data_IF_720800159620
#
_entry.id   IF_720800159620
#
_cell.length_a   1.000
_cell.length_b   1.000
_cell.length_c   1.000
_cell.angle_alpha   90.00
_cell.angle_beta   90.00
_cell.angle_gamma   90.00
#
_symmetry.space_group_name_H-M   'P 1'
#
loop_
_entity.id
_entity.type
_entity.pdbx_description
1 polymer ?
#
# COMPACT_ATOMS: atom_id res chain seq x y z
N UNK A 1 22.80 -12.29 6.16
CA UNK A 1 22.21 -11.38 6.19
C UNK A 1 21.59 -10.52 5.25
N UNK A 2 20.41 -10.41 4.51
CA UNK A 2 19.79 -9.78 3.57
C UNK A 2 20.43 -8.48 3.74
N UNK A 3 21.17 -7.56 2.73
CA UNK A 3 21.22 -6.35 2.62
C UNK A 3 20.11 -5.51 2.35
N UNK A 4 19.46 -5.20 3.89
CA UNK A 4 18.23 -3.80 2.92
C UNK A 4 18.35 -3.33 1.78
N UNK A 5 17.98 -3.18 1.03
CA UNK A 5 17.71 -2.23 -0.26
C UNK A 5 17.77 -1.24 0.07
N UNK A 6 18.58 0.09 -0.02
CA UNK A 6 17.64 1.73 0.20
C UNK A 6 17.06 1.89 -1.39
N UNK A 7 15.50 2.34 -1.36
CA UNK A 7 14.74 2.59 -2.27
C UNK A 7 15.83 4.22 -2.88
N UNK A 8 15.44 3.90 -3.86
CA UNK A 8 15.45 4.58 -5.10
C UNK A 8 14.26 5.86 -5.58
N UNK A 9 13.96 6.54 -5.48
CA UNK A 9 12.62 7.55 -6.08
C UNK A 9 12.73 7.33 -7.60
N UNK A 10 11.49 7.12 -8.12
CA UNK A 10 11.20 7.33 -9.56
C UNK A 10 11.36 8.97 -10.14
N UNK A 11 11.43 9.70 -8.62
CA UNK A 11 11.02 11.12 -9.14
C UNK A 11 9.77 11.62 -9.06
N UNK A 12 8.78 10.67 -8.74
CA UNK A 12 7.39 10.78 -8.66
C UNK A 12 6.79 10.39 -7.13
N UNK A 13 6.52 11.02 -6.01
CA UNK A 13 6.22 10.81 -4.48
C UNK A 13 5.11 9.82 -4.20
N UNK A 14 3.86 10.08 -4.88
CA UNK A 14 2.93 9.09 -5.61
C UNK A 14 3.33 7.90 -5.56
N UNK A 15 4.13 7.57 -6.98
CA UNK A 15 4.27 6.47 -7.50
C UNK A 15 5.50 5.14 -6.57
N UNK A 16 6.69 6.24 -5.88
CA UNK A 16 6.64 5.82 -4.90
C UNK A 16 6.83 5.64 -3.80
N UNK A 17 5.57 5.50 -3.46
CA UNK A 17 4.39 5.38 -2.50
C UNK A 17 3.62 3.94 -2.66
N UNK A 18 3.26 4.24 -4.10
CA UNK A 18 2.59 3.05 -4.76
C UNK A 18 3.53 1.82 -5.01
N UNK A 19 4.98 1.71 -5.47
CA UNK A 19 5.93 0.95 -5.63
C UNK A 19 6.30 0.68 -4.32
N UNK A 20 6.02 1.10 -3.29
CA UNK A 20 6.88 0.76 -2.02
C UNK A 20 8.77 1.00 -2.52
N UNK A 21 8.51 2.14 -3.10
CA UNK A 21 9.78 2.54 -3.59
C UNK A 21 10.89 1.75 -5.03
N UNK A 22 11.72 2.17 -5.95
CA UNK A 22 12.25 1.53 -7.25
C UNK A 22 13.67 1.00 -6.12
N UNK A 23 14.36 0.20 -6.56
CA UNK A 23 15.57 -0.52 -5.90
C UNK A 23 16.55 -0.47 -7.22
N UNK A 24 18.08 -0.91 -6.81
CA UNK A 24 18.92 -1.53 -7.68
C UNK A 24 18.62 -2.58 -8.03
N UNK A 25 18.59 -2.97 -9.20
CA UNK A 25 18.35 -4.36 -10.16
C UNK A 25 17.08 -4.27 -10.56
N UNK A 26 16.23 -3.72 -10.48
CA UNK A 26 14.81 -3.44 -11.00
C UNK A 26 15.30 -2.71 -12.59
N UNK A 27 13.94 -3.88 -13.45
CA UNK A 27 13.70 -3.95 -14.77
C UNK A 27 12.49 -3.54 -14.25
N UNK A 28 12.29 -2.40 -14.84
CA UNK A 28 10.94 -1.20 -14.80
C UNK A 28 10.12 -1.46 -16.27
N UNK A 29 9.07 -2.12 -16.83
CA UNK A 29 8.38 -2.37 -17.33
C UNK A 29 7.44 -0.89 -17.80
N UNK A 30 6.89 -0.55 -18.33
CA UNK A 30 6.31 0.50 -18.75
C UNK A 30 4.87 0.53 -19.84
N UNK A 31 4.13 -0.21 -19.48
CA UNK A 31 2.67 -0.63 -20.72
C UNK A 31 2.07 0.91 -20.99
N UNK A 32 2.04 1.50 -22.10
CA UNK A 32 1.30 2.68 -22.84
C UNK A 32 0.66 2.30 -23.55
N UNK A 33 -0.84 2.43 -22.97
CA UNK A 33 -1.75 2.00 -24.05
C UNK A 33 -1.99 3.57 -25.23
N UNK A 34 -1.52 4.20 -24.97
CA UNK A 34 -1.83 5.54 -25.66
C UNK A 34 -0.04 6.16 -26.43
N UNK A 35 0.89 5.29 -25.99
CA UNK A 35 2.33 5.50 -26.76
C UNK A 35 2.86 6.85 -26.28
N UNK A 36 2.28 7.33 -25.54
CA UNK A 36 2.61 9.04 -25.30
C UNK A 36 2.54 9.46 -23.69
N UNK A 37 1.90 8.61 -22.63
CA UNK A 37 2.06 8.76 -21.35
C UNK A 37 3.15 8.49 -20.58
N UNK A 38 4.40 7.31 -20.89
CA UNK A 38 4.79 6.62 -20.29
C UNK A 38 6.19 8.49 -19.68
N UNK A 39 6.59 9.01 -20.87
CA UNK A 39 7.45 10.07 -21.18
C UNK A 39 7.53 10.85 -20.13
N UNK A 40 6.32 11.21 -19.61
CA UNK A 40 6.22 12.45 -18.02
C UNK A 40 6.85 11.21 -16.98
N UNK A 41 6.66 10.07 -16.81
CA UNK A 41 7.49 9.37 -15.51
C UNK A 41 8.79 9.35 -16.15
N UNK A 42 8.90 8.90 -17.33
CA UNK A 42 10.73 9.05 -17.75
C UNK A 42 11.27 10.58 -17.72
N UNK A 43 11.20 11.26 -17.80
CA UNK A 43 11.07 12.84 -17.58
C UNK A 43 11.25 12.81 -15.93
N UNK A 44 10.32 12.83 -15.09
CA UNK A 44 10.71 12.96 -13.37
C UNK A 44 11.83 11.71 -13.08
N UNK A 45 12.10 10.72 -13.63
CA UNK A 45 13.13 9.89 -13.48
C UNK A 45 14.40 10.49 -13.83
N UNK A 46 14.75 11.02 -15.31
CA UNK A 46 15.92 11.79 -15.30
C UNK A 46 16.29 13.03 -14.16
N UNK A 47 14.98 14.00 -14.21
CA UNK A 47 15.51 14.60 -13.21
C UNK A 47 15.57 14.24 -11.60
N UNK A 48 15.65 13.05 -10.94
CA UNK A 48 15.76 12.56 -9.86
C UNK A 48 17.36 11.77 -10.18
N UNK A 49 17.46 11.48 -11.21
CA UNK A 49 18.88 11.26 -11.52
C UNK A 49 19.36 12.06 -12.01
N UNK A 50 19.54 13.45 -11.88
CA UNK A 50 20.52 14.78 -12.02
C UNK A 50 20.41 15.49 -10.89
N UNK A 51 19.28 15.08 -10.09
CA UNK A 51 19.30 15.85 -9.45
C UNK A 51 20.67 14.93 -7.93
N UNK A 52 20.44 13.88 -8.06
CA UNK A 52 21.48 12.94 -7.75
C UNK A 52 22.63 12.75 -7.88
N UNK A 53 23.16 13.09 -9.22
CA UNK A 53 24.21 13.22 -9.88
C UNK A 53 24.51 11.96 -10.49
N UNK A 54 23.63 11.13 -10.20
CA UNK A 54 23.50 9.75 -11.21
C UNK A 54 23.56 9.36 -12.24
N UNK A 55 25.09 8.87 -13.29
CA UNK A 55 24.54 8.46 -14.45
C UNK A 55 23.33 7.91 -15.00
N UNK A 56 23.11 8.75 -16.34
CA UNK A 56 21.57 7.79 -16.91
C UNK A 56 21.90 7.78 -18.40
N UNK A 57 21.97 6.87 -18.78
CA UNK A 57 21.84 6.21 -20.56
C UNK A 57 20.45 5.99 -20.80
N UNK A 58 20.00 7.39 -21.68
CA UNK A 58 19.18 7.23 -22.69
C UNK A 58 19.21 6.42 -24.06
N UNK A 59 18.32 5.68 -24.30
CA UNK A 59 18.29 4.41 -25.53
C UNK A 59 17.06 5.47 -26.34
N UNK A 60 17.18 5.77 -27.35
CA UNK A 60 16.45 6.73 -28.34
C UNK A 60 16.18 5.64 -29.88
N UNK A 61 15.05 4.98 -29.79
CA UNK A 61 14.57 4.16 -31.38
C UNK A 61 13.58 5.01 -32.42
N UNK A 62 13.05 5.67 -31.62
CA UNK A 62 11.67 6.63 -32.21
C UNK A 62 12.01 8.28 -32.52
N UNK A 63 13.09 8.78 -31.67
CA UNK A 63 13.50 10.01 -31.96
C UNK A 63 14.69 10.27 -32.51
N UNK A 64 14.97 11.16 -33.31
CA UNK A 64 16.25 12.11 -33.76
C UNK A 64 16.87 12.53 -32.55
N UNK A 65 18.23 12.44 -32.65
CA UNK A 65 18.79 13.43 -31.96
C UNK A 65 18.62 15.01 -31.33
N UNK A 66 17.92 15.28 -32.44
CA UNK A 66 17.36 16.61 -32.37
C UNK A 66 16.51 16.88 -31.70
N UNK A 67 15.22 15.78 -31.91
CA UNK A 67 14.00 16.30 -31.47
C UNK A 67 14.18 15.57 -30.02
N UNK A 68 14.91 15.15 -29.99
CA UNK A 68 14.87 14.11 -28.17
C UNK A 68 15.45 15.46 -26.92
N UNK A 69 16.91 16.05 -27.86
CA UNK A 69 17.00 17.08 -26.99
C UNK A 69 16.83 18.03 -27.04
N UNK A 70 15.86 18.71 -27.78
CA UNK A 70 14.95 19.59 -27.89
C UNK A 70 14.09 19.69 -26.78
N UNK A 71 13.32 18.29 -26.68
CA UNK A 71 12.30 17.46 -25.76
C UNK A 71 12.26 17.83 -24.21
N UNK A 72 14.13 17.05 -24.40
CA UNK A 72 14.52 17.23 -22.78
C UNK A 72 15.37 18.52 -22.43
N UNK A 73 15.44 19.49 -23.47
CA UNK A 73 15.82 20.89 -22.68
C UNK A 73 17.07 21.08 -22.02
N UNK A 74 16.92 21.40 -21.05
CA UNK A 74 18.10 21.31 -20.04
C UNK A 74 18.42 20.21 -19.12
N UNK A 75 17.61 19.26 -18.94
CA UNK A 75 18.17 18.06 -18.64
C UNK A 75 18.94 16.84 -19.56
N UNK A 76 19.38 17.46 -20.92
CA UNK A 76 20.42 17.01 -21.13
C UNK A 76 21.62 17.74 -21.34
N UNK A 77 21.38 18.80 -20.53
CA UNK A 77 22.65 19.48 -20.55
C UNK A 77 23.59 19.00 -19.07
N UNK A 78 23.84 18.00 -18.91
CA UNK A 78 24.31 16.95 -18.24
C UNK A 78 25.68 16.08 -18.44
N UNK A 79 26.43 16.19 -18.01
CA UNK A 79 27.90 15.37 -17.79
C UNK A 79 27.95 13.79 -17.68
N UNK A 80 26.58 13.94 -16.60
CA UNK A 80 26.39 12.10 -16.04
C UNK A 80 24.92 11.89 -17.33
N UNK A 81 24.89 12.32 -17.99
CA UNK A 81 23.52 12.19 -19.26
C UNK A 81 24.42 11.97 -20.25
N UNK A 82 23.84 10.28 -21.17
CA UNK A 82 24.48 9.89 -22.38
C UNK A 82 23.12 9.68 -23.03
N UNK A 83 23.23 9.77 -24.19
CA UNK A 83 22.80 9.54 -25.16
C UNK A 83 22.54 8.56 -26.32
N UNK A 84 22.02 7.50 -26.55
CA UNK A 84 22.72 6.06 -27.13
C UNK A 84 21.52 6.35 -28.47
N UNK A 85 21.82 6.81 -29.32
CA UNK A 85 20.76 6.77 -30.75
C UNK A 85 20.90 6.13 -31.85
N UNK A 86 20.10 5.00 -31.47
CA UNK A 86 19.66 4.21 -32.44
C UNK A 86 18.84 4.46 -32.82
N UNK A 87 18.16 5.53 -33.71
CA UNK A 87 16.96 6.41 -34.84
C UNK A 87 17.78 6.22 -35.78
N UNK A 88 18.97 7.14 -35.49
CA UNK A 88 19.35 7.28 -36.82
C UNK A 88 19.91 6.85 -38.05
N UNK A 89 20.69 5.62 -37.66
CA UNK A 89 21.27 4.38 -38.49
C UNK A 89 19.61 3.13 -38.46
N UNK A 90 18.92 3.14 -37.77
CA UNK A 90 17.10 2.69 -37.36
C UNK A 90 16.36 3.26 -38.13
N UNK A 91 15.67 3.60 -37.80
CA UNK A 91 14.11 4.48 -38.55
C UNK A 91 14.29 5.61 -39.46
N UNK A 92 16.02 6.87 -38.91
CA UNK A 92 16.06 7.53 -39.66
C UNK A 92 17.01 7.13 -41.23
N UNK A 93 16.84 5.82 -41.17
CA UNK A 93 18.09 5.06 -42.41
C UNK A 93 19.32 5.63 -42.97
N UNK A 94 19.54 6.16 -42.05
CA UNK A 94 21.51 7.12 -42.00
C UNK A 94 21.08 7.78 -43.13
N UNK A 95 19.77 8.95 -43.78
CA UNK A 95 19.56 9.54 -44.19
C UNK A 95 20.39 10.79 -44.31
N UNK A 96 21.05 11.52 -44.99
CA UNK A 96 21.63 13.08 -44.78
C UNK A 96 21.19 14.14 -43.91
N UNK A 97 19.60 14.22 -43.76
CA UNK A 97 19.24 15.18 -43.27
C UNK A 97 19.20 14.92 -41.61
N UNK A 98 19.60 13.62 -40.69
CA UNK A 98 19.75 13.25 -39.99
C UNK A 98 21.28 13.15 -39.43
N UNK A 99 21.91 12.77 -40.86
CA UNK A 99 23.74 13.12 -40.42
C UNK A 99 23.93 14.45 -40.11
N UNK A 100 23.25 15.21 -40.60
CA UNK A 100 24.17 16.96 -40.50
C UNK A 100 23.64 17.34 -39.25
N UNK A 101 23.28 16.26 -38.50
CA UNK A 101 23.00 17.04 -36.83
C UNK A 101 24.16 17.16 -36.20
N UNK A 102 25.07 15.93 -36.65
CA UNK A 102 26.60 15.45 -35.97
C UNK A 102 27.28 16.68 -36.69
N UNK A 103 27.40 16.86 -38.03
CA UNK A 103 27.92 17.91 -38.54
C UNK A 103 27.93 18.64 -38.17
N UNK A 104 26.74 19.71 -37.62
CA UNK A 104 26.61 20.59 -37.16
C UNK A 104 27.23 21.41 -35.98
N UNK A 105 27.10 20.02 -34.95
CA UNK A 105 27.26 19.76 -33.40
C UNK A 105 28.68 19.94 -33.53
N UNK A 106 29.17 21.26 -32.88
CA UNK A 106 30.69 21.45 -32.54
C UNK A 106 30.72 21.14 -31.21
N UNK A 107 29.92 21.08 -30.56
CA UNK A 107 29.83 21.20 -29.04
C UNK A 107 28.22 20.73 -28.67
N UNK A 108 28.14 19.15 -28.51
CA UNK A 108 26.81 18.64 -28.13
C UNK A 108 26.28 19.12 -26.50
N UNK A 109 24.95 19.21 -26.71
CA UNK A 109 24.95 19.19 -24.85
C UNK A 109 25.09 18.27 -23.88
N UNK A 110 25.43 17.07 -24.28
CA UNK A 110 25.51 15.72 -23.67
C UNK A 110 26.54 14.88 -24.49
N UNK A 111 27.04 13.82 -24.13
CA UNK A 111 27.87 12.48 -24.83
C UNK A 111 26.78 12.20 -25.65
N UNK A 112 26.83 11.78 -27.26
CA UNK A 112 25.61 11.07 -27.64
C UNK A 112 26.84 9.97 -28.32
N UNK A 113 25.70 9.12 -28.34
CA UNK A 113 26.71 7.69 -29.34
C UNK A 113 26.11 7.39 -30.02
N UNK A 114 26.41 7.38 -31.73
CA UNK A 114 25.45 6.69 -32.50
C UNK A 114 25.11 5.52 -32.67
N UNK A 115 25.01 4.39 -33.10
CA UNK A 115 24.88 2.86 -32.86
C UNK A 115 24.56 3.03 -34.34
N UNK A 116 26.00 2.17 -35.26
CA UNK A 116 25.61 2.15 -36.39
C UNK A 116 24.77 1.07 -37.49
N UNK A 117 24.51 0.19 -36.56
CA UNK A 117 24.22 -1.16 -36.53
C UNK A 117 23.06 -0.88 -35.66
N UNK A 118 21.50 -0.73 -35.94
CA UNK A 118 20.75 -0.72 -34.46
C UNK A 118 19.63 -1.75 -35.00
N UNK A 119 20.14 -1.96 -36.38
CA UNK A 119 18.85 -3.51 -36.50
C UNK A 119 19.39 -5.20 -36.03
N UNK A 120 20.59 -4.55 -35.60
CA UNK A 120 21.60 -6.10 -34.84
C UNK A 120 21.32 -6.18 -33.28
N UNK A 121 20.52 -6.75 -32.93
CA UNK A 121 20.22 -6.92 -31.34
C UNK A 121 21.75 -6.63 -30.49
N UNK A 122 22.72 -7.54 -31.06
CA UNK A 122 23.92 -7.79 -30.38
C UNK A 122 24.52 -6.56 -30.62
N UNK A 123 24.26 -6.15 -31.17
CA UNK A 123 25.47 -4.80 -31.60
C UNK A 123 24.94 -3.54 -30.36
N UNK A 124 23.28 -3.67 -30.40
CA UNK A 124 22.79 -2.78 -29.61
C UNK A 124 23.13 -2.70 -28.17
N UNK A 125 22.83 -4.36 -27.45
CA UNK A 125 23.10 -4.91 -26.42
C UNK A 125 24.97 -4.04 -25.99
N UNK A 126 25.76 -4.78 -27.18
CA UNK A 126 27.34 -4.20 -26.69
C UNK A 126 27.27 -2.55 -26.39
N UNK A 127 26.93 -1.88 -27.68
CA UNK A 127 26.80 -0.61 -27.05
C UNK A 127 26.36 0.07 -25.59
N UNK A 128 24.99 -0.48 -25.07
CA UNK A 128 24.58 -0.36 -23.78
C UNK A 128 25.76 -0.92 -22.70
N UNK A 129 26.39 -2.14 -22.55
CA UNK A 129 27.38 -2.47 -21.78
C UNK A 129 28.79 -1.59 -21.98
N UNK A 130 29.20 -1.22 -23.13
CA UNK A 130 30.16 -0.29 -23.19
C UNK A 130 30.01 1.28 -22.93
N UNK A 131 28.94 1.55 -23.22
CA UNK A 131 28.21 3.00 -22.27
C UNK A 131 28.23 2.58 -21.10
N UNK A 132 28.02 2.08 -20.61
CA UNK A 132 28.16 1.47 -19.01
C UNK A 132 29.67 1.55 -18.42
N UNK A 133 29.98 1.08 -19.12
CA UNK A 133 31.87 0.44 -18.27
C UNK A 133 32.28 1.82 -18.21
N UNK A 134 31.87 2.91 -19.12
CA UNK A 134 32.67 4.21 -18.81
C UNK A 134 32.08 5.33 -18.42
N UNK A 135 31.08 4.35 -17.36
CA UNK A 135 30.26 5.79 -16.15
C UNK A 135 30.94 5.00 -14.48
N UNK A 136 30.75 5.34 -13.63
CA UNK A 136 30.95 5.02 -12.50
C UNK A 136 29.33 5.66 -11.16
N UNK A 137 29.71 5.01 -10.47
CA UNK A 137 28.36 4.69 -9.56
C UNK A 137 26.76 3.73 -10.23
N UNK A 138 26.19 4.22 -9.45
CA UNK A 138 24.77 3.89 -9.87
C UNK A 138 24.06 4.60 -11.11
N UNK A 139 24.64 3.71 -12.22
CA UNK A 139 23.61 4.09 -13.65
C UNK A 139 22.87 4.03 -13.30
N UNK A 140 22.01 4.64 -14.29
CA UNK A 140 20.66 4.34 -14.64
C UNK A 140 20.48 4.23 -16.03
N UNK A 141 19.13 3.44 -16.74
CA UNK A 141 18.60 3.37 -18.00
C UNK A 141 17.45 4.04 -18.21
N UNK A 142 17.20 4.94 -19.12
CA UNK A 142 15.58 4.57 -19.99
C UNK A 142 15.74 4.18 -21.26
N UNK A 143 15.09 3.62 -21.79
CA UNK A 143 14.54 2.86 -23.24
C UNK A 143 13.87 2.80 -23.96
N UNK A 144 13.72 3.82 -24.95
CA UNK A 144 12.50 4.46 -25.50
C UNK A 144 12.58 3.83 -26.97
N UNK A 145 11.68 3.08 -27.44
CA UNK A 145 11.24 1.86 -26.79
C UNK A 145 11.64 0.37 -27.42
N UNK A 146 10.65 -0.42 -26.48
CA UNK A 146 10.79 -1.54 -26.77
C UNK A 146 10.03 -2.06 -28.42
N UNK A 147 8.81 -1.64 -28.48
CA UNK A 147 8.43 -1.36 -29.88
C UNK A 147 8.79 -0.33 -30.79
N UNK A 148 9.77 0.38 -30.92
CA UNK A 148 10.33 1.28 -31.74
C UNK A 148 11.23 0.10 -32.44
N UNK A 149 11.91 -0.54 -31.25
CA UNK A 149 13.32 -1.75 -31.12
C UNK A 149 11.77 -2.95 -32.06
N UNK A 150 11.49 -3.33 -31.92
CA UNK A 150 10.59 -4.34 -32.76
C UNK A 150 10.12 -4.20 -34.49
N UNK A 151 10.05 -2.96 -34.49
CA UNK A 151 10.10 -2.80 -36.41
C UNK A 151 11.04 -2.73 -36.79
N UNK A 152 12.79 -2.74 -35.89
CA UNK A 152 14.10 -3.31 -36.77
C UNK A 152 14.57 -4.31 -37.24
N UNK A 153 13.68 -5.25 -36.06
CA UNK A 153 14.10 -6.20 -35.81
C UNK A 153 12.81 -7.57 -36.72
N UNK A 154 13.22 -9.02 -36.46
CA UNK A 154 12.47 -9.84 -37.32
C UNK A 154 11.07 -10.37 -36.26
N UNK A 155 10.57 -9.42 -36.03
CA UNK A 155 9.57 -9.58 -34.75
C UNK A 155 9.68 -9.45 -33.12
N UNK A 156 8.91 -10.27 -32.58
CA UNK A 156 8.62 -10.27 -30.85
C UNK A 156 9.57 -11.51 -30.88
N UNK A 157 10.08 -12.30 -31.48
CA UNK A 157 11.16 -13.15 -30.88
C UNK A 157 12.46 -12.65 -30.67
N UNK A 158 12.75 -12.06 -31.65
CA UNK A 158 14.60 -11.61 -31.32
C UNK A 158 14.34 -10.14 -30.27
N UNK A 159 13.49 -9.28 -30.25
CA UNK A 159 12.86 -8.93 -29.02
C UNK A 159 12.71 -9.22 -27.71
N UNK A 160 12.18 -10.72 -27.71
CA UNK A 160 12.34 -11.39 -26.57
C UNK A 160 13.40 -11.73 -25.88
N UNK A 161 14.50 -12.10 -26.74
CA UNK A 161 15.66 -12.74 -26.88
C UNK A 161 16.68 -11.87 -26.44
N UNK A 162 16.63 -10.65 -26.81
CA UNK A 162 17.14 -9.50 -26.53
C UNK A 162 17.37 -9.04 -25.12
N UNK A 163 16.10 -8.98 -24.63
CA UNK A 163 15.35 -8.68 -23.38
C UNK A 163 15.60 -9.27 -22.37
N UNK A 164 15.43 -10.92 -22.38
CA UNK A 164 15.86 -12.09 -21.97
C UNK A 164 17.30 -11.92 -21.41
N UNK A 165 18.25 -11.61 -22.73
CA UNK A 165 19.44 -11.72 -22.10
C UNK A 165 20.19 -9.91 -21.65
N UNK A 166 19.62 -9.31 -21.71
CA UNK A 166 20.08 -7.76 -21.49
C UNK A 166 19.53 -7.33 -19.92
N UNK A 167 18.50 -8.13 -19.56
CA UNK A 167 17.98 -7.50 -18.60
C UNK A 167 18.30 -8.26 -17.18
N UNK A 168 18.87 -9.62 -17.29
CA UNK A 168 19.48 -10.27 -16.52
C UNK A 168 20.93 -9.44 -15.75
N UNK A 169 21.33 -9.40 -17.10
CA UNK A 169 22.71 -8.24 -16.83
C UNK A 169 23.20 -7.35 -16.46
N UNK A 170 21.65 -6.27 -16.92
CA UNK A 170 21.64 -5.19 -16.56
C UNK A 170 21.44 -5.07 -14.92
N UNK A 171 20.92 -6.49 -14.24
CA UNK A 171 19.91 -6.82 -12.88
C UNK A 171 21.50 -6.68 -12.39
N UNK A 172 22.47 -8.02 -13.02
CA UNK A 172 23.89 -7.32 -12.12
C UNK A 172 25.06 -6.58 -11.86
N UNK A 173 24.32 -5.63 -13.13
CA UNK A 173 25.18 -4.32 -12.52
C UNK A 173 24.98 -3.77 -12.39
N UNK A 174 24.17 -3.46 -10.86
CA UNK A 174 23.01 -2.84 -10.20
C UNK A 174 22.52 -1.49 -10.69
N UNK A 175 21.99 -1.66 -11.68
CA UNK A 175 21.17 -0.60 -12.15
C UNK A 175 19.89 -0.59 -11.97
N UNK A 176 18.99 0.53 -11.87
CA UNK A 176 17.45 0.57 -12.93
C UNK A 176 17.15 0.95 -13.60
N UNK A 177 16.56 -0.15 -14.55
CA UNK A 177 16.49 0.63 -16.11
C UNK A 177 14.70 0.32 -16.29
N UNK A 178 14.66 1.92 -16.52
CA UNK A 178 13.06 1.89 -17.33
C UNK A 178 12.77 1.25 -18.99
N UNK A 179 12.21 0.85 -19.25
CA UNK A 179 11.79 -0.17 -20.23
C UNK A 179 10.40 0.21 -21.00
N UNK A 180 10.31 1.03 -22.27
CA UNK A 180 9.18 1.67 -22.49
C UNK A 180 8.42 0.32 -23.72
N UNK A 181 6.96 0.67 -23.48
CA UNK A 181 6.39 -0.42 -24.73
C UNK A 181 4.89 -0.27 -24.67
N UNK A 182 4.98 -0.02 -26.22
CA UNK A 182 2.95 0.03 -26.48
C UNK A 182 1.92 -1.29 -26.36
N UNK A 183 0.88 -1.43 -25.06
CA UNK A 183 0.90 -2.33 -24.69
C UNK A 183 0.25 -3.27 -25.76
N UNK A 184 -0.49 -2.45 -26.78
CA UNK A 184 -1.44 -3.20 -27.93
C UNK A 184 -0.54 -3.45 -28.75
N UNK A 185 0.48 -2.61 -29.06
CA UNK A 185 1.42 -3.19 -30.31
C UNK A 185 2.09 -4.93 -30.67
N UNK A 186 1.96 -5.42 -28.90
CA UNK A 186 2.80 -6.50 -28.76
C UNK A 186 1.81 -7.78 -28.59
N UNK A 187 2.05 -8.90 -28.39
CA UNK A 187 1.13 -9.85 -28.21
C UNK A 187 0.77 -10.54 -26.66
N UNK A 188 0.00 -10.88 -26.43
CA UNK A 188 -0.21 -11.46 -24.60
C UNK A 188 0.81 -12.45 -24.27
N UNK A 189 0.96 -13.18 -25.37
CA UNK A 189 2.33 -14.02 -24.45
C UNK A 189 3.87 -13.12 -24.44
N UNK A 190 3.93 -12.22 -25.63
CA UNK A 190 5.56 -11.47 -25.33
C UNK A 190 5.43 -11.14 -24.04
N UNK A 191 4.25 -10.08 -23.57
CA UNK A 191 3.85 -9.76 -22.66
C UNK A 191 4.01 -10.57 -21.64
N UNK A 192 3.50 -11.79 -21.28
CA UNK A 192 3.50 -12.96 -20.23
C UNK A 192 5.22 -12.83 -19.51
N UNK A 193 5.71 -13.13 -20.79
CA UNK A 193 7.42 -13.21 -20.82
C UNK A 193 7.94 -12.39 -20.34
N UNK A 194 8.20 -11.18 -20.38
CA UNK A 194 8.52 -9.51 -20.25
C UNK A 194 8.05 -9.37 -18.28
N UNK A 195 7.03 -9.88 -18.24
CA UNK A 195 6.42 -9.50 -16.79
C UNK A 195 6.91 -10.59 -15.97
N UNK A 196 7.84 -11.91 -16.73
CA UNK A 196 8.33 -12.66 -15.63
C UNK A 196 9.61 -12.21 -15.13
N UNK A 197 10.33 -11.96 -16.04
CA UNK A 197 11.81 -11.31 -15.84
C UNK A 197 11.63 -9.40 -14.97
N UNK A 198 11.04 -8.96 -15.62
CA UNK A 198 10.68 -7.60 -14.99
C UNK A 198 10.48 -8.09 -13.76
N UNK A 199 11.22 -6.64 -12.83
CA UNK A 199 11.06 -6.49 -10.97
C UNK A 199 9.58 -5.75 -11.18
N UNK A 200 9.46 -4.78 -11.63
CA UNK A 200 8.15 -4.18 -11.38
C UNK A 200 7.64 -4.05 -13.00
N UNK A 201 6.14 -4.25 -13.25
CA UNK A 201 5.34 -3.80 -14.53
C UNK A 201 4.35 -2.89 -13.63
N UNK A 202 4.37 -1.81 -15.25
CA UNK A 202 3.09 -0.88 -14.86
C UNK A 202 2.16 -0.24 -15.94
N UNK A 203 1.24 -0.10 -16.28
CA UNK A 203 -0.19 -0.17 -16.80
C UNK A 203 -0.50 1.43 -16.77
N UNK A 204 -0.24 2.25 -18.23
CA UNK A 204 -0.91 3.33 -18.33
C UNK A 204 -1.77 3.58 -19.45
N UNK A 205 -3.08 3.81 -18.96
CA UNK A 205 -4.26 3.24 -19.92
C UNK A 205 -5.67 5.03 -19.86
N UNK A 206 -6.06 5.29 -20.65
CA UNK A 206 -6.76 6.47 -21.22
C UNK A 206 -8.05 5.72 -21.10
N UNK A 207 -9.06 5.84 -20.02
CA UNK A 207 -10.38 5.20 -19.87
C UNK A 207 -11.20 6.34 -19.74
N UNK A 208 -12.63 7.08 -21.01
CA UNK A 208 -13.54 8.42 -21.06
C UNK A 208 -12.57 9.68 -20.74
N UNK A 209 -11.87 9.59 -21.67
CA UNK A 209 -10.64 11.03 -21.50
C UNK A 209 -10.13 11.25 -19.93
N UNK A 210 -9.88 10.13 -19.61
CA UNK A 210 -8.75 10.20 -18.07
C UNK A 210 -7.61 9.05 -18.28
N UNK A 211 -6.70 9.42 -17.19
CA UNK A 211 -5.22 8.84 -17.25
C UNK A 211 -5.53 8.02 -16.06
N UNK A 212 -4.69 6.81 -16.24
CA UNK A 212 -4.65 6.07 -15.06
C UNK A 212 -3.53 5.20 -14.89
N UNK A 213 -3.17 5.23 -14.08
CA UNK A 213 -1.26 4.21 -13.65
C UNK A 213 -2.07 3.04 -12.94
N UNK A 214 -1.59 1.77 -13.51
CA UNK A 214 -1.89 0.53 -12.85
C UNK A 214 -0.68 -0.53 -12.51
N UNK A 215 -0.40 -0.33 -11.14
CA UNK A 215 0.62 -1.63 -10.65
C UNK A 215 0.15 -3.10 -11.03
N UNK A 216 1.06 -3.52 -12.11
CA UNK A 216 0.49 -5.19 -12.74
C UNK A 216 1.52 -6.49 -11.60
N UNK A 217 2.84 -5.55 -11.40
CA UNK A 217 3.75 -6.39 -10.76
C UNK A 217 4.79 -5.35 -9.69
N UNK A 218 5.14 -5.93 -8.63
CA UNK A 218 6.20 -5.18 -8.28
C UNK A 218 6.41 -6.16 -6.91
N UNK A 219 7.82 -6.73 -7.19
CA UNK A 219 8.36 -8.13 -6.90
C UNK A 219 8.94 -7.73 -5.21
N UNK A 220 7.92 -8.61 -4.48
CA UNK A 220 8.37 -8.51 -2.94
C UNK A 220 8.23 -7.20 -2.45
N UNK A 221 7.10 -6.34 -2.60
CA UNK A 221 6.38 -5.46 -2.19
C UNK A 221 5.07 -5.42 -2.05
N UNK A 222 4.57 -4.46 -1.33
CA UNK A 222 3.31 -4.59 -0.81
C UNK A 222 1.90 -5.06 -1.72
N UNK A 223 1.14 -6.48 -1.73
CA UNK A 223 0.56 -6.69 -3.13
C UNK A 223 -1.15 -5.78 -2.53
N UNK A 224 -1.54 -5.17 -2.12
CA UNK A 224 -2.63 -4.20 -2.07
C UNK A 224 -2.35 -3.00 -2.88
N UNK A 225 -1.13 -2.51 -3.31
CA UNK A 225 -1.56 -1.53 -4.61
C UNK A 225 -1.36 -2.26 -6.05
N UNK A 226 -1.27 -3.50 -5.98
CA UNK A 226 -1.71 -4.24 -7.47
C UNK A 226 -3.01 -4.53 -7.79
N UNK A 227 -2.24 -4.40 -9.60
CA UNK A 227 -3.84 -4.29 -9.96
C UNK A 227 -5.29 -3.10 -10.17
N UNK A 228 -4.39 -2.31 -8.87
CA UNK A 228 -5.62 -1.06 -8.73
C UNK A 228 -5.36 0.26 -9.66
N UNK A 229 -6.16 0.51 -10.38
CA UNK A 229 -6.52 2.08 -11.64
C UNK A 229 -6.24 3.36 -10.35
N UNK A 230 -4.77 3.85 -10.71
CA UNK A 230 -4.97 5.44 -9.80
C UNK A 230 -4.90 6.19 -11.39
N UNK A 231 -6.12 6.91 -10.77
CA UNK A 231 -6.24 8.09 -11.78
C UNK A 231 -5.74 9.40 -11.16
N UNK A 232 -4.33 9.83 -12.65
CA UNK A 232 -3.45 10.77 -12.16
C UNK A 232 -3.37 11.59 -13.60
N UNK A 233 -3.27 12.88 -13.54
CA UNK A 233 -2.58 14.22 -14.48
C UNK A 233 -1.30 14.39 -14.67
N UNK A 234 -0.79 14.45 -16.19
CA UNK A 234 0.11 14.76 -16.17
C UNK A 234 0.06 16.06 -17.34
N UNK A 235 0.80 17.09 -16.95
CA UNK A 235 1.44 17.98 -17.65
C UNK A 235 2.95 18.25 -17.64
N UNK A 236 3.66 17.85 -18.40
CA UNK A 236 4.66 17.52 -18.79
C UNK A 236 5.29 17.21 -17.70
N UNK A 237 6.24 17.20 -16.74
CA UNK A 237 6.85 16.72 -16.16
C UNK A 237 6.11 16.90 -14.49
N UNK A 238 4.63 17.82 -14.63
CA UNK A 238 4.19 17.72 -13.24
C UNK A 238 3.11 16.29 -13.40
N UNK A 239 3.03 15.59 -12.58
CA UNK A 239 2.48 14.27 -12.30
C UNK A 239 1.59 14.19 -10.87
N UNK A 240 0.32 14.87 -11.43
CA UNK A 240 -0.75 15.23 -10.11
C UNK A 240 -1.56 13.36 -9.94
N UNK A 241 -1.01 12.81 -9.15
CA UNK A 241 -2.41 11.61 -9.08
C UNK A 241 -3.70 12.43 -8.37
N UNK A 242 -4.65 12.05 -8.74
CA UNK A 242 -6.00 12.52 -8.29
C UNK A 242 -6.59 11.82 -6.82
N UNK A 243 -5.50 11.24 -6.24
CA UNK A 243 -5.34 11.04 -4.52
C UNK A 243 -4.37 12.07 -3.95
N UNK A 244 -3.77 12.97 -4.62
CA UNK A 244 -3.47 14.52 -3.94
C UNK A 244 -4.57 15.26 -3.33
N UNK A 245 -5.60 15.08 -3.72
CA UNK A 245 -6.87 15.99 -3.12
C UNK A 245 -7.48 15.23 -2.07
N UNK A 246 -6.83 13.71 -1.68
CA UNK A 246 -7.43 12.98 -0.28
C UNK A 246 -5.96 12.10 -0.07
N UNK A 247 -4.80 13.25 0.16
CA UNK A 247 -4.49 12.26 1.95
C UNK A 247 -5.18 12.20 3.14
N UNK A 248 -5.95 12.06 3.45
CA UNK A 248 -6.91 12.44 4.15
C UNK A 248 -7.33 9.93 4.33
N UNK A 249 -7.16 10.04 2.83
CA UNK A 249 -7.69 8.52 2.85
C UNK A 249 -6.43 7.42 2.53
N UNK A 250 -5.64 7.16 3.12
CA UNK A 250 -4.96 5.48 3.39
C UNK A 250 -6.61 4.86 3.38
N UNK A 251 -6.74 4.30 2.31
CA UNK A 251 -8.38 3.82 2.37
C UNK A 251 -8.36 2.61 3.41
N UNK A 252 -8.61 3.02 4.37
CA UNK A 252 -8.74 1.84 5.40
C UNK A 252 -10.00 1.32 5.54
N UNK A 253 -9.59 0.02 5.07
CA UNK A 253 -10.98 -0.97 4.53
C UNK A 253 -11.77 -0.92 5.85
N UNK A 254 -12.67 0.39 5.22
CA UNK A 254 -13.66 0.58 6.55
C UNK A 254 -14.62 -0.69 6.86
N UNK A 255 -15.18 -1.87 6.03
CA UNK A 255 -15.58 -2.86 6.02
C UNK A 255 -14.62 -3.98 7.59
N UNK A 256 -13.35 -4.31 6.86
CA UNK A 256 -12.46 -4.93 8.37
C UNK A 256 -12.42 -4.08 9.34
N UNK A 257 -12.35 -3.04 9.55
CA UNK A 257 -11.99 -1.83 10.39
C UNK A 257 -13.48 -2.26 11.11
N UNK A 258 -14.49 -1.60 10.61
CA UNK A 258 -16.36 -2.00 11.09
C UNK A 258 -16.24 -3.65 12.11
N UNK A 259 -15.89 -4.52 11.11
CA UNK A 259 -15.81 -6.01 11.78
C UNK A 259 -14.81 -6.26 12.34
N UNK A 260 -13.74 -5.83 12.63
CA UNK A 260 -13.24 -5.49 14.16
C UNK A 260 -13.95 -4.79 15.28
N UNK A 261 -14.42 -3.77 15.05
CA UNK A 261 -15.15 -2.66 16.30
C UNK A 261 -16.15 -3.69 16.78
N UNK A 262 -17.03 -3.91 15.78
CA UNK A 262 -18.18 -4.95 16.19
C UNK A 262 -17.54 -6.39 16.70
N UNK A 263 -16.57 -7.27 16.56
CA UNK A 263 -16.13 -8.23 17.57
C UNK A 263 -15.72 -8.05 18.85
N UNK A 264 -14.92 -6.53 18.94
CA UNK A 264 -14.33 -6.23 19.88
C UNK A 264 -15.85 -5.68 21.02
N UNK A 265 -16.43 -5.61 20.16
CA UNK A 265 -18.10 -4.77 21.43
C UNK A 265 -18.85 -6.58 21.46
N UNK A 266 -18.34 -7.34 21.00
CA UNK A 266 -19.22 -8.89 21.43
C UNK A 266 -20.35 -9.15 20.50
N UNK A 267 -21.17 -8.62 19.30
CA UNK A 267 -21.80 -9.29 18.65
C UNK A 267 -21.91 -9.43 17.40
N UNK A 268 -22.92 -10.21 17.05
CA UNK A 268 -22.95 -10.54 16.15
C UNK A 268 -23.43 -10.08 14.28
N UNK A 269 -23.26 -10.52 13.23
CA UNK A 269 -23.30 -9.36 12.03
C UNK A 269 -25.10 -9.32 12.06
N UNK A 270 -26.01 -10.53 12.50
CA UNK A 270 -27.30 -10.35 12.84
C UNK A 270 -27.63 -9.61 14.07
N UNK A 271 -26.96 -9.27 15.11
CA UNK A 271 -27.63 -8.75 16.13
C UNK A 271 -27.27 -7.06 15.47
N UNK A 272 -26.01 -6.98 14.72
CA UNK A 272 -25.86 -5.60 14.37
C UNK A 272 -26.94 -4.93 13.12
N UNK A 273 -27.21 -6.40 12.26
CA UNK A 273 -28.49 -6.03 11.33
C UNK A 273 -29.90 -5.48 12.20
N UNK A 274 -30.33 -6.28 12.93
CA UNK A 274 -31.40 -5.75 13.89
C UNK A 274 -31.21 -4.69 14.65
N UNK A 275 -30.17 -4.44 15.37
CA UNK A 275 -29.98 -2.71 15.89
C UNK A 275 -30.02 -1.71 14.49
N UNK A 276 -30.01 -1.93 13.82
CA UNK A 276 -30.12 -0.52 12.82
C UNK A 276 -30.56 -0.79 11.97
N UNK A 277 -31.25 -1.65 11.71
CA UNK A 277 -32.46 -1.96 11.08
C UNK A 277 -32.44 -1.97 9.10
N UNK A 278 -31.39 -3.08 9.19
CA UNK A 278 -30.76 -3.62 7.54
C UNK A 278 -30.80 -5.07 8.15
N UNK A 279 -31.00 -5.82 7.22
CA UNK A 279 -30.50 -7.18 6.78
C UNK A 279 -29.05 -7.34 6.99
N UNK A 280 -28.67 -8.60 7.70
CA UNK A 280 -28.10 -9.31 7.88
C UNK A 280 -26.75 -9.35 6.58
N UNK A 281 -27.08 -10.02 5.34
CA UNK A 281 -26.85 -9.81 4.13
C UNK A 281 -25.94 -8.61 3.87
N UNK A 282 -26.65 -7.74 4.44
CA UNK A 282 -26.33 -5.66 4.13
C UNK A 282 -25.08 -5.36 5.13
N UNK A 283 -24.93 -6.19 6.03
CA UNK A 283 -23.50 -6.36 7.00
C UNK A 283 -22.61 -6.91 6.58
N UNK A 284 -22.79 -8.12 6.57
CA UNK A 284 -21.77 -9.32 5.57
C UNK A 284 -21.43 -8.52 4.12
N UNK A 285 -22.00 -7.94 3.68
CA UNK A 285 -21.61 -7.05 2.30
C UNK A 285 -20.75 -5.75 2.66
N UNK A 286 -21.23 -5.47 3.74
CA UNK A 286 -20.25 -3.96 4.51
C UNK A 286 -19.08 -4.40 4.60
N UNK A 287 -19.10 -5.48 5.81
CA UNK A 287 -17.69 -5.85 6.39
C UNK A 287 -16.85 -6.86 5.82
N UNK A 288 -17.66 -7.03 4.08
CA UNK A 288 -16.38 -7.59 3.32
C UNK A 288 -16.28 -6.68 2.44
N UNK A 289 -16.06 -5.64 2.31
CA UNK A 289 -16.14 -3.96 0.97
C UNK A 289 -16.82 -4.30 -0.14
N UNK A 290 -17.70 -4.95 -0.41
CA UNK A 290 -18.64 -5.57 -1.65
C UNK A 290 -19.48 -4.00 -1.81
N UNK A 291 -20.38 -3.51 -0.54
CA UNK A 291 -21.17 -2.20 -0.69
C UNK A 291 -20.70 -1.55 0.03
N UNK A 292 -20.52 -0.02 0.19
CA UNK A 292 -20.87 0.98 1.63
C UNK A 292 -22.05 1.56 2.06
N UNK A 293 -21.81 1.50 3.36
CA UNK A 293 -23.21 1.90 3.93
C UNK A 293 -23.46 3.40 3.67
N UNK A 294 -24.90 3.93 3.83
CA UNK A 294 -25.11 5.23 3.49
C UNK A 294 -24.55 5.69 4.47
N UNK A 295 -24.03 7.31 4.85
CA UNK A 295 -23.98 8.21 5.80
C UNK A 295 -25.17 7.95 6.93
N UNK A 296 -26.11 8.58 6.95
CA UNK A 296 -27.05 7.66 7.62
C UNK A 296 -26.97 6.40 8.60
N UNK A 297 -26.89 5.40 7.76
CA UNK A 297 -26.38 4.06 8.34
C UNK A 297 -25.18 3.61 8.91
N UNK A 298 -24.66 4.63 8.27
CA UNK A 298 -22.69 4.77 9.00
C UNK A 298 -22.41 5.65 10.26
N UNK A 299 -23.60 6.37 10.61
CA UNK A 299 -23.58 7.35 11.89
C UNK A 299 -24.33 6.10 13.22
N UNK A 300 -25.47 5.50 12.55
CA UNK A 300 -26.30 4.60 13.21
C UNK A 300 -25.62 3.44 14.00
N UNK A 301 -24.61 2.50 12.94
CA UNK A 301 -23.61 1.70 13.05
C UNK A 301 -22.39 2.23 14.23
N UNK A 302 -22.22 3.64 14.12
CA UNK A 302 -21.13 4.04 15.11
C UNK A 302 -21.87 4.12 16.86
N UNK A 303 -22.87 4.40 16.52
CA UNK A 303 -23.52 4.97 17.74
C UNK A 303 -23.94 3.20 18.13
N UNK A 304 -24.48 2.55 17.30
CA UNK A 304 -24.49 1.61 17.92
C UNK A 304 -23.26 0.52 18.48
N UNK A 305 -22.13 0.77 18.09
CA UNK A 305 -20.37 0.14 18.06
C UNK A 305 -20.12 1.33 19.39
N UNK A 306 -20.63 2.34 19.63
CA UNK A 306 -20.37 3.10 21.24
C UNK A 306 -18.70 3.55 20.52
N UNK A 307 -18.58 3.98 19.35
CA UNK A 307 -17.27 4.65 18.80
C UNK A 307 -17.61 5.54 17.91
N UNK A 308 -16.99 6.68 18.01
CA UNK A 308 -17.01 8.05 17.12
C UNK A 308 -17.13 7.46 15.55
N UNK A 309 -17.64 8.33 14.54
CA UNK A 309 -17.64 7.94 13.33
C UNK A 309 -16.35 7.73 12.41
N UNK A 310 -15.68 8.56 13.09
CA UNK A 310 -14.00 8.66 12.45
C UNK A 310 -12.94 7.26 12.94
N UNK A 311 -13.89 6.04 13.53
CA UNK A 311 -13.40 5.18 14.03
C UNK A 311 -13.11 4.52 13.15
N UNK A 312 -14.35 4.42 12.11
CA UNK A 312 -14.21 3.59 11.40
C UNK A 312 -12.73 3.87 9.73
N UNK A 313 -12.34 4.93 9.94
CA UNK A 313 -10.67 5.62 9.05
C UNK A 313 -10.02 6.14 9.72
N UNK A 314 -9.83 5.27 10.93
CA UNK A 314 -8.27 5.04 11.95
C UNK A 314 -7.97 3.97 11.39
N UNK A 315 -6.42 3.85 11.23
CA UNK A 315 -5.43 2.70 10.60
C UNK A 315 -5.50 2.13 12.32
N UNK A 316 -5.18 0.50 12.40
CA UNK A 316 -5.23 -0.30 13.98
C UNK A 316 -4.09 0.75 14.84
N UNK A 317 -3.87 1.59 15.54
CA UNK A 317 -2.98 2.21 16.85
C UNK A 317 -2.62 3.53 16.32
N UNK A 318 -3.34 4.27 15.92
CA UNK A 318 -2.95 5.86 16.55
C UNK A 318 -2.90 5.72 18.12
N UNK A 319 -2.13 5.45 18.75
CA UNK A 319 -2.26 5.75 20.44
C UNK A 319 -3.17 6.92 20.43
N UNK A 320 -4.11 6.72 21.05
CA UNK A 320 -5.65 7.62 21.77
C UNK A 320 -4.25 8.52 22.35
N UNK A 321 -4.15 10.14 21.96
CA UNK A 321 -3.13 11.06 23.14
C UNK A 321 -4.20 11.51 23.90
N UNK A 322 -5.53 11.03 24.01
CA UNK A 322 -6.78 11.05 24.91
C UNK A 322 -6.12 10.41 26.64
N UNK A 323 -6.05 11.56 27.19
CA UNK A 323 -5.53 11.10 28.88
C UNK A 323 -6.72 10.89 29.16
N UNK A 324 -8.02 11.51 29.06
CA UNK A 324 -9.00 11.56 29.92
C UNK A 324 -10.22 10.83 29.20
N UNK A 325 -10.99 10.47 29.53
CA UNK A 325 -12.57 9.64 29.06
C UNK A 325 -13.64 9.41 30.19
N UNK A 326 -14.02 10.71 29.59
CA UNK A 326 -15.49 10.95 30.66
C UNK A 326 -16.68 9.32 30.33
N UNK A 327 -17.32 9.77 31.20
CA UNK A 327 -18.24 8.69 31.71
C UNK A 327 -19.02 8.37 30.31
N UNK A 328 -19.64 9.38 29.70
CA UNK A 328 -20.26 9.14 28.34
C UNK A 328 -19.76 8.34 27.46
N UNK A 329 -18.18 7.81 27.18
CA UNK A 329 -17.76 6.88 26.41
C UNK A 329 -17.59 5.45 26.71
N UNK A 330 -17.88 5.68 28.21
CA UNK A 330 -18.09 3.89 28.90
C UNK A 330 -19.50 3.40 27.48
N UNK A 331 -18.74 2.18 27.33
CA UNK A 331 -20.34 1.56 26.79
C UNK A 331 -20.70 -0.21 27.32
N UNK A 332 -22.06 0.16 27.14
CA UNK A 332 -22.72 -1.11 28.23
C UNK A 332 -22.39 -2.35 27.32
N UNK A 333 -21.60 -3.47 27.71
CA UNK A 333 -21.36 -4.81 27.14
C UNK A 333 -22.45 -5.94 27.43
N UNK A 334 -22.96 -6.41 26.27
CA UNK A 334 -24.11 -7.39 26.54
C UNK A 334 -23.49 -9.27 26.52
N UNK A 335 -23.62 -9.86 27.17
CA UNK A 335 -22.98 -11.40 27.28
C UNK A 335 -24.49 -12.27 27.60
N UNK A 336 -24.31 -13.13 25.90
CA UNK A 336 -25.65 -13.72 25.59
C UNK A 336 -25.65 -15.06 26.74
N UNK A 337 -24.53 -15.40 27.43
CA UNK A 337 -24.25 -16.62 28.07
C UNK A 337 -24.56 -16.52 29.68
N UNK A 338 -25.19 -15.23 29.94
CA UNK A 338 -25.12 -14.78 31.23
C UNK A 338 -26.61 -14.54 31.63
N UNK A 339 -26.95 -15.11 32.69
CA UNK A 339 -28.83 -14.39 32.97
C UNK A 339 -28.94 -13.42 32.45
N UNK A 340 -29.93 -12.88 31.79
CA UNK A 340 -30.78 -11.39 31.93
C UNK A 340 -30.97 -11.27 33.15
N UNK A 341 -30.38 -9.62 33.10
CA UNK A 341 -30.31 -8.49 34.90
C UNK A 341 -30.05 -9.59 35.68
N UNK A 342 -29.37 -10.11 35.65
CA UNK A 342 -27.80 -10.41 36.23
C UNK A 342 -26.48 -9.85 36.59
N UNK A 343 -26.32 -8.94 35.66
CA UNK A 343 -25.16 -8.40 35.69
C UNK A 343 -24.82 -7.43 34.62
N UNK A 344 -24.44 -5.92 35.00
CA UNK A 344 -24.35 -4.68 34.12
C UNK A 344 -22.86 -4.69 34.09
N UNK A 345 -22.28 -4.50 32.86
CA UNK A 345 -20.63 -4.50 32.69
C UNK A 345 -20.84 -3.32 31.63
N UNK A 346 -19.72 -2.25 32.20
CA UNK A 346 -19.76 -0.90 31.67
C UNK A 346 -17.84 -0.99 31.12
N UNK A 347 -17.65 -0.88 29.70
CA UNK A 347 -16.19 -0.83 29.14
C UNK A 347 -15.96 0.50 29.44
N UNK A 348 -15.00 0.63 30.16
CA UNK A 348 -14.97 2.04 30.33
C UNK A 348 -13.51 2.90 29.34
N UNK A 349 -13.35 1.95 28.61
CA UNK A 349 -12.33 2.98 27.64
C UNK A 349 -13.58 2.68 26.62
N UNK A 350 -13.40 3.22 25.54
CA UNK A 350 -13.86 3.20 24.41
C UNK A 350 -13.42 2.09 23.15
N UNK A 351 -13.97 1.54 22.18
CA UNK A 351 -14.31 0.35 21.74
C UNK A 351 -12.55 0.16 20.73
N UNK A 352 -12.51 1.35 20.37
CA UNK A 352 -11.23 1.85 19.28
C UNK A 352 -10.22 2.28 19.89
N UNK A 353 -9.81 2.61 21.42
CA UNK A 353 -8.89 2.72 21.77
C UNK A 353 -7.72 1.04 22.40
N UNK A 354 -6.57 1.55 22.44
CA UNK A 354 -5.91 0.48 22.24
C UNK A 354 -5.21 0.86 23.57
N UNK A 355 -5.04 -0.46 24.42
CA UNK A 355 -3.79 -0.22 26.08
C UNK A 355 -3.72 -1.37 26.40
N UNK A 356 -2.12 -1.01 26.88
CA UNK A 356 -2.12 -2.50 27.81
C UNK A 356 -3.09 -2.87 28.54
N UNK A 357 -3.96 -2.34 29.58
CA UNK A 357 -5.06 -2.31 29.94
C UNK A 357 -6.98 -2.22 29.89
N UNK A 358 -7.32 -3.54 29.78
CA UNK A 358 -8.89 -3.17 29.30
C UNK A 358 -9.57 -3.09 30.96
N UNK A 359 -10.15 -0.91 31.12
CA UNK A 359 -10.93 -1.12 32.15
C UNK A 359 -12.58 -1.70 32.11
N UNK A 360 -13.32 -1.71 33.37
CA UNK A 360 -14.46 -2.12 33.41
C UNK A 360 -15.32 -1.83 34.58
N UNK A 361 -16.07 -1.27 34.75
CA UNK A 361 -17.20 -1.21 35.84
C UNK A 361 -17.95 -2.32 35.69
N UNK A 362 -18.18 -3.84 36.50
CA UNK A 362 -19.11 -4.51 36.99
C UNK A 362 -19.91 -4.47 38.05
N UNK A 363 -21.00 -4.52 37.92
CA UNK A 363 -22.24 -4.59 38.83
C UNK A 363 -22.85 -5.60 38.53
N UNK A 364 -23.10 -6.05 39.55
CA UNK A 364 -23.69 -7.93 39.86
C UNK A 364 -24.87 -7.15 40.72
N UNK A 365 -26.10 -7.81 40.12
CA UNK A 365 -26.95 -7.18 40.51
C UNK A 365 -27.50 -8.26 42.17
N UNK A 366 -28.79 -7.65 43.15
CA UNK A 366 -29.05 -8.07 43.96
C UNK A 366 -29.77 -9.24 44.05
N UNK A 367 -28.90 -10.58 45.18
CA UNK A 367 -29.95 -11.73 45.13
C UNK A 367 -29.38 -12.47 43.67
N UNK A 368 -28.45 -12.06 42.99
CA UNK A 368 -28.18 -13.15 41.83
C UNK A 368 -27.20 -13.89 41.63
N UNK A 369 -26.88 -15.10 41.02
CA UNK A 369 -25.60 -15.91 41.14
C UNK A 369 -25.54 -16.17 39.31
N UNK A 370 -23.91 -15.45 39.46
CA UNK A 370 -23.67 -15.98 37.75
C UNK A 370 -23.09 -17.17 37.93
N UNK A 371 -23.19 -18.28 36.70
CA UNK A 371 -22.72 -19.51 36.83
C UNK A 371 -21.46 -19.52 36.45
N UNK A 372 -21.16 -18.60 35.59
CA UNK A 372 -19.52 -18.62 35.35
C UNK A 372 -18.45 -17.27 35.40
N UNK A 373 -17.85 -16.56 34.82
CA UNK A 373 -17.07 -15.41 34.87
C UNK A 373 -17.24 -14.61 33.50
N UNK A 374 -16.92 -13.64 33.89
CA UNK A 374 -17.23 -12.30 32.75
C UNK A 374 -17.06 -12.45 31.70
N UNK A 375 -15.37 -13.22 31.70
CA UNK A 375 -14.52 -13.03 31.06
C UNK A 375 -13.30 -14.15 30.51
N UNK A 376 -13.75 -14.62 29.22
CA UNK A 376 -12.51 -15.77 28.85
C UNK A 376 -11.93 -15.56 28.03
N UNK A 377 -10.27 -14.93 28.52
CA UNK A 377 -8.98 -14.70 27.70
C UNK A 377 -7.68 -15.06 27.98
N UNK A 378 -6.98 -15.59 27.48
CA UNK A 378 -5.15 -15.34 28.33
C UNK A 378 -4.88 -14.19 28.68
N UNK A 379 -4.50 -14.18 29.38
CA UNK A 379 -4.02 -12.58 30.28
C UNK A 379 -4.81 -12.71 31.57
N UNK A 380 -3.72 -11.93 32.62
CA UNK A 380 -3.94 -11.32 34.48
C UNK A 380 -4.84 -10.53 33.81
N UNK A 381 -5.91 -10.31 35.25
CA UNK A 381 -7.25 -9.94 35.68
C UNK A 381 -6.93 -9.54 37.17
N UNK A 382 -7.09 -8.20 36.82
CA UNK A 382 -7.06 -6.97 38.49
C UNK A 382 -8.67 -7.16 38.88
N UNK A 383 -9.55 -6.79 39.63
CA UNK A 383 -10.57 -6.70 40.41
C UNK A 383 -10.62 -5.93 41.84
N UNK A 384 -11.44 -5.06 41.53
CA UNK A 384 -11.16 -4.36 43.20
C UNK A 384 -12.57 -3.75 43.53
N UNK A 385 -13.25 -4.33 44.69
CA UNK A 385 -14.38 -4.27 45.06
C UNK A 385 -14.57 -2.73 45.84
N UNK A 386 -15.82 -2.14 45.17
CA UNK A 386 -16.14 -0.99 45.17
C UNK A 386 -16.92 -0.37 46.31
N UNK A 387 -17.92 -1.31 45.91
CA UNK A 387 -19.00 -1.49 47.48
C UNK A 387 -19.61 -2.77 47.05
N UNK A 388 -20.26 -3.32 48.14
CA UNK A 388 -21.30 -4.71 48.31
C UNK A 388 -20.15 -5.60 49.19
N UNK A 389 -21.17 -6.77 48.72
CA UNK A 389 -20.40 -8.52 49.10
C UNK A 389 -20.96 -9.27 48.20
N UNK A 390 -19.42 -9.91 47.21
CA UNK A 390 -19.71 -10.81 46.89
C UNK A 390 -19.42 -12.40 47.25
N UNK A 391 -19.66 -13.28 46.94
CA UNK A 391 -19.10 -15.11 46.81
C UNK A 391 -18.60 -15.18 45.64
N UNK A 392 -17.12 -15.49 45.65
CA UNK A 392 -16.57 -15.84 44.26
C UNK A 392 -15.97 -17.52 44.56
N UNK A 393 -16.46 -18.26 43.51
CA UNK A 393 -16.04 -19.61 43.60
C UNK A 393 -14.70 -19.60 42.93
N UNK A 394 -13.40 -20.49 43.35
CA UNK A 394 -12.09 -20.22 42.46
C UNK A 394 -12.00 -22.04 42.85
N UNK A 395 -12.00 -22.65 41.94
CA UNK A 395 -11.93 -24.44 41.88
C UNK A 395 -12.56 -24.64 43.07
N UNK A 396 -12.15 -25.22 44.07
CA UNK A 396 -12.90 -25.63 45.64
C UNK A 396 -13.18 -25.37 46.43
N UNK A 397 -12.64 -23.68 46.52
CA UNK A 397 -12.71 -22.53 47.54
C UNK A 397 -13.41 -21.60 47.04
N UNK A 398 -14.55 -21.29 48.18
CA UNK A 398 -15.13 -20.08 47.84
C UNK A 398 -14.78 -18.73 48.72
N UNK A 399 -14.39 -17.90 48.07
CA UNK A 399 -14.23 -17.02 48.39
C UNK A 399 -14.61 -15.69 48.98
N UNK A 400 -15.01 -14.86 50.08
CA UNK A 400 -15.96 -13.89 50.13
C UNK A 400 -14.87 -12.98 50.06
N UNK A 401 -16.03 -11.99 48.60
CA UNK A 401 -15.45 -10.34 48.91
C UNK A 401 -15.91 -9.02 49.11
N UNK A 402 -15.77 -7.79 49.89
CA UNK A 402 -15.85 -7.22 50.41
C UNK A 402 -15.19 -5.96 49.97
N UNK A 403 -16.03 -4.59 50.11
CA UNK A 403 -15.56 -3.64 49.87
C UNK A 403 -14.10 -3.35 50.21
N UNK A 404 -13.24 -2.75 49.23
CA UNK A 404 -11.63 -2.40 49.45
C UNK A 404 -11.53 -3.61 49.26
N UNK A 405 -11.69 -4.91 48.82
CA UNK A 405 -11.10 -6.08 48.43
C UNK A 405 -10.23 -5.99 47.14
N UNK A 406 -9.01 -6.74 47.19
CA UNK A 406 -8.39 -6.80 45.64
C UNK A 406 -8.71 -8.33 45.24
N UNK A 407 -8.75 -8.76 43.81
CA UNK A 407 -8.79 -9.97 42.89
C UNK A 407 -7.40 -10.06 42.23
N UNK A 408 -6.96 -10.60 42.37
CA UNK A 408 -5.65 -10.91 41.39
C UNK A 408 -6.03 -12.63 40.45
N UNK A 409 -6.48 -12.51 39.11
CA UNK A 409 -6.28 -14.08 38.47
C UNK A 409 -5.30 -13.52 37.63
N UNK A 410 -4.39 -14.82 38.09
CA UNK A 410 -2.92 -15.16 36.66
C UNK A 410 -3.86 -15.91 35.73
N UNK A 411 -4.60 -17.10 35.30
CA UNK A 411 -4.89 -18.16 34.55
C UNK A 411 -5.81 -18.82 35.36
N UNK A 412 -6.25 -19.13 36.64
CA UNK A 412 -7.46 -19.46 37.01
C UNK A 412 -8.63 -18.83 36.95
N UNK A 413 -10.00 -19.42 36.09
CA UNK A 413 -11.34 -18.41 35.95
C UNK A 413 -12.36 -18.99 37.01
N UNK A 414 -12.84 -18.03 37.77
CA UNK A 414 -13.92 -18.23 38.77
C UNK A 414 -14.73 -19.07 38.08
N UNK A 415 -15.71 -19.58 38.87
CA UNK A 415 -16.65 -21.05 38.40
C UNK A 415 -18.05 -20.61 38.53
N UNK A 416 -18.18 -19.65 39.28
CA UNK A 416 -18.75 -18.37 40.12
C UNK A 416 -19.21 -17.55 40.76
N UNK A 417 -20.22 -16.31 40.61
CA UNK A 417 -20.12 -15.30 41.57
C UNK A 417 -21.79 -15.57 41.89
N UNK A 418 -21.32 -14.88 43.46
CA UNK A 418 -22.98 -14.90 44.00
C UNK A 418 -23.16 -13.53 45.01
N UNK A 419 -23.95 -12.52 44.47
CA UNK A 419 -24.87 -11.14 45.29
C UNK A 419 -25.37 -12.17 45.88
N UNK A 420 -25.76 -12.14 47.64
CA UNK A 420 -26.44 -12.56 48.63
C UNK A 420 -27.27 -11.37 49.44
N UNK A 421 -27.39 -10.28 48.81
CA UNK A 421 -27.31 -8.62 49.24
C UNK A 421 -28.10 -8.37 48.76
N UNK A 422 -28.67 -7.46 49.73
CA UNK A 422 -30.15 -6.63 48.54
C UNK A 422 -29.63 -5.75 47.87
N UNK A 423 -28.49 -5.16 48.02
CA UNK A 423 -27.51 -4.30 47.15
C UNK A 423 -27.09 -4.60 46.21
N UNK A 424 -26.05 -3.69 44.97
CA UNK A 424 -25.60 -4.50 43.91
C UNK A 424 -23.83 -3.98 44.71
N UNK A 425 -23.60 -5.34 44.24
CA UNK A 425 -22.06 -5.36 44.35
C UNK A 425 -21.39 -4.49 42.80
N UNK A 426 -20.77 -3.61 43.20
CA UNK A 426 -19.65 -2.99 42.42
C UNK A 426 -18.21 -3.28 42.26
N UNK A 427 -17.43 -3.67 40.86
CA UNK A 427 -16.06 -3.67 40.81
C UNK A 427 -15.26 -2.92 39.58
N UNK A 428 -14.58 -2.41 40.11
CA UNK A 428 -13.48 -2.00 39.09
C UNK A 428 -13.03 -3.23 38.55
N UNK A 429 -12.78 -3.29 37.31
CA UNK A 429 -11.88 -5.29 36.63
C UNK A 429 -11.40 -4.51 35.66
N UNK A 430 -9.69 -4.91 35.46
CA UNK A 430 -8.81 -4.38 34.40
C UNK A 430 -8.61 -5.81 34.06
N UNK A 431 -8.43 -6.24 32.84
CA UNK A 431 -7.93 -7.20 31.76
C UNK A 431 -6.37 -6.62 31.64
N UNK A 432 -5.23 -7.45 31.84
CA UNK A 432 -4.22 -6.90 31.34
C UNK A 432 -3.91 -8.10 30.21
N UNK A 433 -3.30 -7.34 29.06
CA UNK A 433 -2.74 -8.00 27.88
C UNK A 433 -1.06 -8.15 28.16
#
# INVERSE_FOLDING_TARGET
MLSEKVPITSGVEALDRLLGGLFIGDNVIWYDTAGSLASAFCLNFIMASHKKENPLIYVSFDRSPKNLLEKLGALAQSPSFVLLDCFTYGKGAGSDIFLKFYEQQSQPPCRIICVENPHDSDCVAQALYDTHKTMTGDVYFVVESLTGIQSLWNGEDDLLKFYSRTCPRLYELNTVAYWIMEKHAHSQRLRAHINTIAQVAIELSVKRGKTFLSVLKAEKRDPGTLNRAYEYRARESDIVFDTEKGDTNRMIDMGARLKELRIRRGISQTELARLIGVTPSNISQVESSQIYPSVPALLKIAETLGVDMSSFFQESAKKSERIVFPASDAADMQFSDLPKDSILVKRLFPVDVEGKVEPYLIEIMPEKTLPSHFFFHKGGEVGYCLSGELKMKLAKTEHLLIAGDTVYLESEIPSRWKNETAEPARLLWMKIK
#
